data_IF_477145483294
#
_entry.id   IF_477145483294
#
_cell.length_a   1.000
_cell.length_b   1.000
_cell.length_c   1.000
_cell.angle_alpha   90.00
_cell.angle_beta   90.00
_cell.angle_gamma   90.00
#
_symmetry.space_group_name_H-M   'P 1'
#
loop_
_entity.id
_entity.type
_entity.pdbx_description
1 polymer ?
#
# COMPACT_ATOMS: atom_id res chain seq x y z
N UNK A 1 6.52 8.25 -4.34
CA UNK A 1 7.35 7.67 -3.69
C UNK A 1 8.54 7.67 -4.53
N UNK A 2 9.63 7.05 -4.57
CA UNK A 2 10.95 6.95 -5.75
C UNK A 2 11.61 5.97 -5.36
N UNK A 3 11.33 5.16 -4.70
CA UNK A 3 11.94 4.00 -4.23
C UNK A 3 12.86 3.22 -5.59
N UNK A 4 14.16 2.66 -5.35
CA UNK A 4 15.15 1.99 -6.48
C UNK A 4 14.19 0.59 -7.33
N UNK A 5 13.29 0.11 -6.28
CA UNK A 5 12.37 -0.79 -6.95
C UNK A 5 11.46 -0.18 -8.11
N UNK A 6 11.05 1.00 -7.98
CA UNK A 6 10.08 1.87 -8.92
C UNK A 6 10.70 2.10 -10.15
N UNK A 7 11.89 2.43 -9.65
CA UNK A 7 12.96 2.88 -11.40
C UNK A 7 13.40 1.89 -11.68
N UNK A 8 13.38 0.76 -11.33
CA UNK A 8 13.97 -0.31 -11.87
C UNK A 8 14.10 -0.84 -13.59
N UNK A 9 14.86 -1.30 -13.89
CA UNK A 9 14.33 -1.43 -15.89
C UNK A 9 13.44 -3.01 -15.86
N UNK A 10 13.53 -3.56 -14.96
CA UNK A 10 12.42 -4.55 -14.99
C UNK A 10 11.10 -4.21 -14.46
N UNK A 11 10.90 -2.80 -13.79
CA UNK A 11 9.64 -2.56 -13.34
C UNK A 11 9.05 -1.80 -14.59
N UNK A 12 9.87 -1.07 -15.38
CA UNK A 12 9.43 -0.20 -16.35
C UNK A 12 9.06 -1.04 -17.82
N UNK A 13 9.99 -2.41 -17.63
CA UNK A 13 9.37 -3.51 -18.67
C UNK A 13 8.00 -3.76 -18.44
N UNK A 14 8.01 -3.96 -16.96
CA UNK A 14 6.56 -4.95 -16.90
C UNK A 14 5.45 -3.87 -17.00
N UNK A 15 5.53 -2.55 -16.66
CA UNK A 15 4.40 -1.37 -16.83
C UNK A 15 4.26 -1.68 -18.55
N UNK A 16 5.47 -1.30 -19.34
CA UNK A 16 5.43 -1.42 -20.57
C UNK A 16 4.70 -2.39 -21.03
N UNK A 17 4.91 -3.69 -20.92
CA UNK A 17 4.34 -4.92 -21.28
C UNK A 17 2.66 -4.56 -20.94
N UNK A 18 2.35 -4.56 -19.80
CA UNK A 18 0.89 -4.06 -19.30
C UNK A 18 0.02 -3.16 -19.71
N UNK A 19 0.58 -2.18 -20.90
CA UNK A 19 0.39 -1.06 -20.83
C UNK A 19 0.06 0.00 -19.67
N UNK A 20 0.85 0.14 -19.11
CA UNK A 20 0.40 1.13 -17.76
C UNK A 20 1.61 2.10 -17.39
N UNK A 21 0.95 3.39 -16.94
CA UNK A 21 1.81 4.64 -17.06
C UNK A 21 2.06 4.55 -15.63
N UNK A 22 3.92 5.05 -15.36
CA UNK A 22 4.13 4.99 -14.24
C UNK A 22 4.02 6.34 -13.49
N UNK A 23 2.89 7.26 -12.90
CA UNK A 23 2.38 8.82 -12.14
C UNK A 23 3.39 8.49 -11.03
N UNK A 24 5.19 8.66 -11.55
CA UNK A 24 6.19 8.71 -10.54
C UNK A 24 6.30 10.55 -10.69
N UNK A 25 5.63 10.62 -9.82
CA UNK A 25 5.25 12.66 -9.93
C UNK A 25 6.65 12.94 -9.39
N UNK A 26 7.07 14.19 -9.62
CA UNK A 26 8.55 14.90 -8.97
C UNK A 26 8.55 14.97 -7.49
N UNK A 27 9.78 14.92 -7.13
CA UNK A 27 9.72 14.95 -5.77
C UNK A 27 9.19 15.99 -5.03
N UNK A 28 8.03 15.31 -4.08
CA UNK A 28 7.66 16.82 -3.05
C UNK A 28 6.04 16.84 -3.67
N UNK A 29 5.32 16.05 -4.47
CA UNK A 29 3.71 15.65 -4.59
C UNK A 29 3.41 14.84 -3.44
N UNK A 30 3.31 15.60 -2.31
CA UNK A 30 2.43 14.57 -1.31
C UNK A 30 1.27 13.70 -1.67
N UNK A 31 0.41 14.61 -2.63
CA UNK A 31 -0.99 14.24 -2.66
C UNK A 31 -0.95 12.95 -3.35
N UNK A 32 -0.30 12.55 -4.45
CA UNK A 32 -0.17 11.03 -5.00
C UNK A 32 -0.27 9.96 -4.06
N UNK A 33 0.49 10.19 -2.82
CA UNK A 33 1.41 9.26 -1.81
C UNK A 33 0.13 9.35 -0.71
N UNK A 34 -0.90 10.04 -0.42
CA UNK A 34 -1.50 10.86 0.90
C UNK A 34 -2.04 9.66 1.18
N UNK A 35 -3.34 9.09 -0.07
CA UNK A 35 -4.05 8.13 0.15
C UNK A 35 -3.38 6.75 1.00
N UNK A 36 -2.23 6.02 0.26
CA UNK A 36 -1.75 5.04 0.94
C UNK A 36 -0.81 5.64 2.08
N UNK A 37 0.00 6.49 2.29
CA UNK A 37 0.01 6.68 3.87
C UNK A 37 -0.72 6.50 4.97
N UNK A 38 -2.27 7.33 4.50
CA UNK A 38 -2.70 7.09 5.50
C UNK A 38 -3.75 6.18 5.51
N UNK A 39 -3.80 5.15 4.47
CA UNK A 39 -4.36 3.46 4.82
C UNK A 39 -3.53 3.34 5.87
N UNK A 40 -1.71 3.26 5.69
CA UNK A 40 -0.74 2.81 6.76
C UNK A 40 -0.66 3.17 7.93
N UNK A 41 -0.78 4.88 7.94
CA UNK A 41 -1.16 4.55 9.52
C UNK A 41 -2.52 4.13 9.84
N UNK A 42 -3.65 4.23 9.50
CA UNK A 42 -4.55 3.47 10.45
C UNK A 42 -4.52 2.38 10.51
N UNK A 43 -3.69 1.53 9.78
CA UNK A 43 -3.65 -0.32 9.69
C UNK A 43 -2.91 0.03 10.75
N UNK A 44 -1.60 0.39 10.78
CA UNK A 44 -0.58 0.72 12.19
C UNK A 44 -1.63 1.02 13.27
N UNK A 45 -2.35 2.01 13.60
CA UNK A 45 -2.88 2.40 14.73
C UNK A 45 -3.84 1.75 15.14
N UNK A 46 -4.76 1.38 14.45
CA UNK A 46 -6.17 0.56 14.74
C UNK A 46 -5.76 -1.58 14.91
N UNK A 47 -4.72 -1.76 13.56
CA UNK A 47 -4.88 -3.37 13.69
C UNK A 47 -3.65 -3.37 14.64
N UNK A 48 -2.28 -3.05 13.94
CA UNK A 48 -1.19 -3.51 14.57
C UNK A 48 -0.48 -3.16 15.64
N UNK A 49 -0.71 -1.92 16.45
CA UNK A 49 0.09 -1.10 17.40
C UNK A 49 -0.05 -1.82 18.75
N UNK A 50 -0.49 -2.92 18.70
CA UNK A 50 -1.31 -3.88 19.91
C UNK A 50 -1.16 -4.59 20.13
N UNK A 51 -0.68 -5.55 18.76
CA UNK A 51 -1.00 -6.82 18.59
C UNK A 51 0.02 -7.66 18.21
N UNK A 52 0.77 -8.83 18.68
CA UNK A 52 1.72 -9.49 18.61
C UNK A 52 1.25 -11.07 17.33
N UNK A 53 1.57 -11.50 16.65
CA UNK A 53 1.35 -12.38 15.64
C UNK A 53 2.41 -13.50 15.94
N UNK A 54 2.06 -14.71 16.13
CA UNK A 54 2.53 -16.04 16.80
C UNK A 54 3.33 -16.22 15.31
N UNK A 55 2.36 -15.97 13.60
CA UNK A 55 2.93 -16.17 12.95
C UNK A 55 2.77 -15.12 11.64
N UNK A 56 3.52 -15.42 10.40
CA UNK A 56 2.88 -14.73 9.84
C UNK A 56 2.02 -14.79 8.65
N UNK A 57 1.30 -15.91 8.85
CA UNK A 57 0.20 -16.33 8.67
C UNK A 57 -0.75 -15.49 8.97
N UNK A 58 -0.71 -15.69 10.39
CA UNK A 58 -1.89 -14.70 11.17
C UNK A 58 -1.65 -13.24 10.85
N UNK A 59 -0.88 -13.30 10.69
CA UNK A 59 -0.74 -11.60 10.27
C UNK A 59 -1.29 -11.28 8.62
N UNK A 60 -0.92 -12.16 7.61
CA UNK A 60 -1.63 -11.74 6.61
C UNK A 60 -2.99 -11.98 6.84
N UNK A 61 -3.74 -12.75 7.08
CA UNK A 61 -4.96 -13.53 7.33
C UNK A 61 -5.82 -11.66 7.98
N UNK A 62 -5.31 -11.50 9.47
CA UNK A 62 -5.85 -10.28 10.04
C UNK A 62 -5.80 -9.00 8.90
N UNK A 63 -4.61 -8.88 8.21
CA UNK A 63 -4.26 -7.62 7.48
C UNK A 63 -5.52 -7.55 5.98
N UNK A 64 -5.75 -8.91 5.77
CA UNK A 64 -6.70 -9.27 4.45
C UNK A 64 -8.30 -9.16 5.15
N UNK A 65 -8.28 -9.37 6.67
CA UNK A 65 -9.41 -9.08 7.04
C UNK A 65 -10.08 -7.70 6.99
N UNK A 66 -8.27 -6.63 7.96
CA UNK A 66 -9.07 -5.17 8.01
C UNK A 66 -9.46 -4.71 6.78
N UNK A 67 -8.76 -5.08 5.44
CA UNK A 67 -8.95 -4.43 4.39
C UNK A 67 -10.25 -4.94 3.82
N UNK A 68 -10.71 -5.94 4.02
CA UNK A 68 -11.53 -6.33 3.18
C UNK A 68 -12.99 -6.15 3.66
N UNK A 69 -13.10 -6.78 5.12
CA UNK A 69 -14.04 -6.24 5.93
C UNK A 69 -14.51 -5.00 6.48
N UNK A 70 -13.75 -4.19 7.22
CA UNK A 70 -13.23 -3.33 7.58
C UNK A 70 -13.20 -1.81 7.00
N UNK A 71 -12.04 -1.39 6.12
CA UNK A 71 -11.72 -0.72 5.66
C UNK A 71 -12.04 -0.30 4.28
N UNK A 72 -12.31 -0.94 3.18
CA UNK A 72 -12.86 -0.89 2.17
C UNK A 72 -14.46 -0.68 1.94
N UNK A 73 -15.16 -1.63 3.19
CA UNK A 73 -16.39 -1.57 2.75
C UNK A 73 -17.23 0.13 3.77
N UNK A 74 -16.44 0.67 4.83
CA UNK A 74 -16.90 1.56 4.94
C UNK A 74 -16.45 3.14 4.57
N UNK A 75 -15.51 2.77 4.12
CA UNK A 75 -14.51 4.11 3.01
C UNK A 75 -14.79 3.70 1.76
N UNK A 76 -15.32 3.78 1.16
CA UNK A 76 -15.74 3.98 -0.47
C UNK A 76 -14.92 5.40 -0.58
N UNK A 77 -14.02 5.66 -1.28
CA UNK A 77 -13.44 6.71 -1.60
C UNK A 77 -13.84 6.86 -2.96
#
# INVERSE_FOLDING_TARGET
DQGSQYSSSDWRSFLKANNLVASMSRRGNCHDNAVAESFFQLLKRERIKRKIYTSRQDARSDVFDYIEMFYNPKRRH
#
